data_IF_047645769055
#
_entry.id   IF_047645769055
#
_cell.length_a   1.000
_cell.length_b   1.000
_cell.length_c   1.000
_cell.angle_alpha   90.00
_cell.angle_beta   90.00
_cell.angle_gamma   90.00
#
_symmetry.space_group_name_H-M   'P 1'
#
loop_
_entity.id
_entity.type
_entity.pdbx_description
1 polymer ?
#
# COMPACT_ATOMS: atom_id res chain seq x y z
N UNK A 1 -48.30 -3.83 10.62
CA UNK A 1 -47.30 -4.46 11.93
C UNK A 1 -46.68 -4.79 10.71
N UNK A 2 -45.21 -4.47 10.80
CA UNK A 2 -44.21 -4.42 10.05
C UNK A 2 -43.13 -5.22 10.99
N UNK A 3 -43.03 -6.36 10.40
CA UNK A 3 -41.86 -7.34 11.26
C UNK A 3 -40.51 -7.58 10.86
N UNK A 4 -39.50 -5.76 11.05
CA UNK A 4 -38.26 -6.71 10.44
C UNK A 4 -37.47 -7.46 11.08
N UNK A 5 -37.37 -8.96 10.39
CA UNK A 5 -36.76 -9.97 10.90
C UNK A 5 -35.17 -9.69 10.74
N UNK A 6 -34.94 -10.12 12.68
CA UNK A 6 -33.22 -9.49 12.83
C UNK A 6 -32.85 -11.04 12.38
N UNK A 7 -31.78 -10.66 11.56
CA UNK A 7 -30.76 -11.40 10.77
C UNK A 7 -29.28 -11.68 12.26
N UNK A 8 -29.25 -12.61 12.14
CA UNK A 8 -27.94 -13.90 12.81
C UNK A 8 -26.78 -13.50 12.52
N UNK A 9 -26.03 -13.34 13.42
CA UNK A 9 -24.87 -12.74 13.23
C UNK A 9 -24.11 -13.75 12.07
N UNK A 10 -24.26 -14.97 12.46
CA UNK A 10 -24.09 -16.03 11.62
C UNK A 10 -23.82 -15.82 9.89
N UNK A 11 -25.23 -15.34 9.98
CA UNK A 11 -25.51 -14.91 8.53
C UNK A 11 -24.95 -13.52 8.21
N UNK A 12 -24.62 -12.56 8.93
CA UNK A 12 -24.06 -11.96 8.59
C UNK A 12 -22.87 -11.84 8.47
N UNK A 13 -22.18 -12.93 9.28
CA UNK A 13 -20.44 -13.59 8.79
C UNK A 13 -20.08 -14.07 7.45
N UNK A 14 -21.66 -14.72 6.88
CA UNK A 14 -21.48 -15.35 5.55
C UNK A 14 -21.75 -14.46 4.84
N UNK A 15 -22.25 -12.98 5.19
CA UNK A 15 -22.04 -12.10 4.03
C UNK A 15 -20.52 -11.90 3.84
N UNK A 16 -19.58 -11.62 4.93
CA UNK A 16 -18.08 -11.32 5.41
C UNK A 16 -17.39 -12.51 4.35
N UNK A 17 -17.33 -13.88 3.64
CA UNK A 17 -17.30 -14.53 3.62
C UNK A 17 -17.83 -14.88 1.83
N UNK A 18 -18.20 -14.19 0.72
CA UNK A 18 -18.62 -14.45 -0.63
C UNK A 18 -17.97 -13.18 -1.07
N UNK A 19 -17.05 -12.91 -0.66
CA UNK A 19 -15.80 -11.50 -1.13
C UNK A 19 -14.48 -12.19 -1.41
N UNK A 20 -14.49 -13.24 -1.36
CA UNK A 20 -12.55 -13.56 -1.10
C UNK A 20 -12.20 -14.52 -2.47
N UNK A 21 -13.04 -14.61 -3.26
CA UNK A 21 -13.10 -15.54 -4.57
C UNK A 21 -13.06 -14.16 -6.25
N UNK A 22 -13.37 -13.09 -5.48
CA UNK A 22 -12.93 -12.42 -7.32
C UNK A 22 -11.80 -11.56 -6.88
N UNK A 23 -11.04 -11.84 -7.39
CA UNK A 23 -10.04 -11.24 -7.69
C UNK A 23 -8.87 -10.30 -7.18
N UNK A 24 -8.40 -10.87 -5.94
CA UNK A 24 -7.60 -9.57 -5.30
C UNK A 24 -6.54 -9.42 -6.42
N UNK A 25 -6.71 -8.01 -6.84
CA UNK A 25 -6.43 -7.47 -7.86
C UNK A 25 -4.77 -7.37 -7.77
N UNK A 26 -3.92 -7.74 -8.47
CA UNK A 26 -2.51 -7.40 -8.45
C UNK A 26 -1.91 -6.54 -7.42
N UNK A 27 -1.30 -6.17 -6.25
CA UNK A 27 -1.34 -4.75 -5.34
C UNK A 27 -0.17 -3.75 -6.43
N UNK A 28 0.45 -4.70 -6.92
CA UNK A 28 1.34 -4.11 -8.19
C UNK A 28 0.89 -3.73 -9.34
N UNK A 29 0.05 -4.35 -9.91
CA UNK A 29 -0.61 -3.73 -10.92
C UNK A 29 -1.55 -2.24 -10.11
N UNK A 30 -2.57 -2.46 -9.04
CA UNK A 30 -2.94 -1.41 -8.72
C UNK A 30 -2.60 -0.23 -8.23
N UNK A 31 -0.83 -0.11 -7.90
CA UNK A 31 -0.17 0.85 -7.70
C UNK A 31 0.61 1.34 -9.16
N UNK A 32 0.51 0.66 -9.84
CA UNK A 32 1.23 0.86 -10.98
C UNK A 32 -0.29 1.88 -11.68
N UNK A 33 -1.45 1.27 -11.42
CA UNK A 33 -2.87 2.00 -12.04
C UNK A 33 -3.13 3.81 -11.55
N UNK A 34 -3.10 3.59 -10.00
CA UNK A 34 -2.98 4.63 -9.04
C UNK A 34 -2.34 5.99 -9.43
N UNK A 35 -0.82 5.13 -10.10
CA UNK A 35 0.75 6.17 -10.26
C UNK A 35 0.32 6.65 -11.48
N UNK A 36 -0.17 6.00 -12.91
CA UNK A 36 -0.84 6.37 -14.20
C UNK A 36 -2.06 8.09 -13.58
N UNK A 37 -2.75 7.30 -13.04
CA UNK A 37 -4.15 7.95 -12.51
C UNK A 37 -3.41 9.34 -11.74
N UNK A 38 -2.85 9.47 -10.88
CA UNK A 38 -1.71 10.83 -10.74
C UNK A 38 -1.56 11.58 -11.70
N UNK A 39 -0.61 10.83 -12.33
CA UNK A 39 0.00 11.41 -13.11
C UNK A 39 -1.07 12.09 -14.69
N UNK A 40 -2.27 11.40 -14.51
CA UNK A 40 -3.05 11.94 -15.46
C UNK A 40 -3.68 13.19 -14.85
N UNK A 41 -4.12 13.49 -14.23
CA UNK A 41 -4.51 14.31 -12.98
C UNK A 41 -3.68 15.47 -12.79
N UNK A 42 -2.44 15.51 -12.69
CA UNK A 42 -1.18 16.37 -12.82
C UNK A 42 -1.17 17.13 -14.09
N UNK A 43 -1.81 16.38 -15.06
CA UNK A 43 -1.80 16.61 -16.69
C UNK A 43 -3.14 17.61 -16.88
N UNK A 44 -4.07 16.98 -16.35
CA UNK A 44 -5.06 17.76 -16.24
C UNK A 44 -5.55 18.94 -16.07
N UNK A 45 -5.12 19.30 -14.76
CA UNK A 45 -4.56 21.11 -14.83
C UNK A 45 -4.36 22.29 -15.67
N UNK A 46 -3.75 21.36 -17.01
CA UNK A 46 -3.64 22.67 -18.57
C UNK A 46 -4.12 22.80 -19.18
N UNK A 47 -5.04 21.78 -19.03
CA UNK A 47 -6.37 21.64 -20.01
C UNK A 47 -7.69 22.11 -19.52
N UNK A 48 -7.78 22.33 -18.20
CA UNK A 48 -9.38 22.14 -17.63
C UNK A 48 -9.76 23.62 -17.90
N UNK A 49 -10.96 23.74 -17.60
CA UNK A 49 -11.72 25.36 -17.76
C UNK A 49 -11.81 25.95 -16.33
N UNK A 50 -11.69 27.10 -16.37
CA UNK A 50 -11.53 27.31 -14.97
C UNK A 50 -12.83 27.83 -13.50
N UNK A 51 -13.65 26.92 -14.09
CA UNK A 51 -14.75 26.35 -13.42
C UNK A 51 -14.53 24.73 -12.68
N UNK A 52 -13.97 24.29 -13.63
CA UNK A 52 -13.36 23.27 -12.97
C UNK A 52 -11.67 22.74 -11.91
N UNK A 53 -11.35 24.00 -11.83
CA UNK A 53 -9.86 23.77 -11.20
C UNK A 53 -10.45 23.18 -9.76
N UNK A 54 -11.21 23.19 -9.23
CA UNK A 54 -11.52 22.98 -8.10
C UNK A 54 -11.96 21.18 -7.91
N UNK A 55 -12.46 20.49 -9.16
CA UNK A 55 -12.43 19.31 -9.08
C UNK A 55 -11.01 19.07 -9.38
N UNK A 56 -10.43 19.40 -10.30
CA UNK A 56 -8.59 19.12 -10.67
C UNK A 56 -7.87 18.85 -9.42
N UNK A 57 -8.18 19.71 -8.56
CA UNK A 57 -7.69 19.44 -7.52
C UNK A 57 -7.58 18.69 -6.20
N UNK A 58 -9.00 18.54 -6.69
CA UNK A 58 -9.71 17.14 -5.75
C UNK A 58 -9.16 16.06 -6.38
N UNK A 59 -9.54 16.02 -7.84
CA UNK A 59 -8.55 14.94 -8.61
C UNK A 59 -7.27 14.35 -8.20
N UNK A 60 -6.25 15.16 -8.39
CA UNK A 60 -4.86 14.90 -7.50
C UNK A 60 -4.81 14.60 -5.94
N UNK A 61 -5.48 15.27 -5.56
CA UNK A 61 -4.95 15.07 -4.21
C UNK A 61 -5.75 13.55 -3.57
N UNK A 62 -6.98 13.11 -4.25
CA UNK A 62 -7.75 11.80 -3.96
C UNK A 62 -6.90 10.67 -4.86
N UNK A 63 -5.88 10.99 -5.69
CA UNK A 63 -5.25 10.07 -6.54
C UNK A 63 -3.88 10.10 -5.72
N UNK A 64 -3.21 10.99 -5.52
CA UNK A 64 -2.54 10.92 -5.00
C UNK A 64 -2.33 9.82 -3.76
N UNK A 65 -3.19 10.24 -2.58
CA UNK A 65 -3.73 9.84 -1.41
C UNK A 65 -3.87 8.08 -1.54
N UNK A 66 -4.58 7.62 -2.98
CA UNK A 66 -5.06 6.33 -3.06
C UNK A 66 -3.30 6.19 -3.54
N UNK A 67 -2.41 6.31 -4.19
CA UNK A 67 -1.15 6.06 -4.59
C UNK A 67 -0.61 5.75 -3.48
N UNK A 68 -0.18 6.24 -2.32
CA UNK A 68 0.45 6.50 -1.25
C UNK A 68 -0.31 5.41 -0.19
N UNK A 69 -1.38 5.29 0.34
CA UNK A 69 -2.09 4.32 0.69
C UNK A 69 -1.41 2.65 -0.10
N UNK A 70 -2.37 2.42 -1.30
CA UNK A 70 -1.18 1.31 -2.17
C UNK A 70 0.64 1.19 -1.76
N UNK A 71 1.02 2.14 -1.20
CA UNK A 71 2.37 1.80 -1.59
C UNK A 71 2.72 1.36 -0.11
N UNK A 72 2.23 2.48 1.00
CA UNK A 72 2.14 1.72 2.37
C UNK A 72 1.23 0.36 2.85
N UNK A 73 0.44 -0.12 1.66
CA UNK A 73 -0.02 -1.40 2.00
C UNK A 73 1.07 -2.53 1.53
N UNK A 74 1.88 -2.01 -0.01
CA UNK A 74 2.94 -2.77 -0.37
C UNK A 74 4.15 -2.81 0.52
N UNK A 75 4.50 -2.18 1.24
CA UNK A 75 5.18 -2.16 2.60
C UNK A 75 4.95 -2.91 3.37
N UNK A 76 3.60 -2.79 4.52
CA UNK A 76 3.24 -3.92 5.19
C UNK A 76 3.37 -5.41 4.80
N UNK A 77 3.10 -5.64 3.42
CA UNK A 77 3.41 -6.43 2.91
C UNK A 77 4.22 -6.93 2.63
N UNK A 78 5.35 -6.68 2.50
CA UNK A 78 6.77 -6.67 2.57
C UNK A 78 7.46 -6.58 1.23
N UNK A 79 6.37 -6.18 -0.01
CA UNK A 79 6.91 -5.95 -1.27
C UNK A 79 8.12 -4.62 -1.37
N UNK A 80 9.25 -5.07 -1.41
CA UNK A 80 10.34 -3.95 -1.78
C UNK A 80 10.56 -3.80 -3.34
N UNK A 81 10.29 -2.61 -3.47
CA UNK A 81 10.55 -1.89 -4.80
C UNK A 81 11.52 -2.07 -5.88
N UNK A 82 12.70 -2.43 -5.18
CA UNK A 82 14.11 -3.19 -5.42
C UNK A 82 14.37 -3.92 -4.99
N UNK A 83 15.19 -5.29 -5.74
CA UNK A 83 15.89 -6.39 -5.54
C UNK A 83 17.22 -5.37 -5.18
N UNK A 84 17.27 -5.12 -4.00
CA UNK A 84 18.93 -4.98 -3.43
C UNK A 84 19.46 -6.11 -3.99
N UNK A 85 20.38 -6.36 -4.40
CA UNK A 85 21.32 -7.88 -4.80
C UNK A 85 21.77 -8.10 -2.79
N UNK A 86 21.09 -8.58 -2.37
CA UNK A 86 21.49 -9.11 -1.15
C UNK A 86 20.99 -8.62 -0.32
N UNK A 87 20.34 -8.93 0.93
CA UNK A 87 20.23 -9.00 2.53
C UNK A 87 19.38 -7.74 2.84
N UNK A 88 18.31 -8.81 3.74
CA UNK A 88 17.18 -8.68 5.07
C UNK A 88 16.29 -7.72 5.26
N UNK A 89 15.38 -8.14 4.65
CA UNK A 89 14.07 -7.94 5.16
C UNK A 89 14.13 -8.47 6.35
N UNK A 90 13.98 -7.86 7.62
CA UNK A 90 14.21 -7.66 9.13
C UNK A 90 13.43 -8.68 9.82
N UNK A 91 13.74 -10.00 9.89
CA UNK A 91 13.25 -10.77 10.43
C UNK A 91 13.50 -10.07 11.91
N UNK A 92 12.51 -9.87 12.78
CA UNK A 92 12.50 -9.65 14.08
C UNK A 92 13.07 -10.89 15.50
N UNK A 93 14.37 -11.35 15.31
CA UNK A 93 15.27 -12.27 16.13
C UNK A 93 15.53 -11.76 16.98
N UNK A 94 14.42 -11.43 18.12
CA UNK A 94 15.12 -11.19 19.58
C UNK A 94 16.18 -11.50 20.20
N UNK A 95 17.70 -11.20 20.12
CA UNK A 95 18.97 -11.55 20.22
C UNK A 95 18.64 -11.79 21.84
N UNK A 96 19.42 -13.06 22.47
CA UNK A 96 20.34 -12.63 23.70
C UNK A 96 21.29 -13.20 23.58
N UNK A 97 22.67 -12.23 23.93
CA UNK A 97 23.75 -12.64 24.61
C UNK A 97 24.64 -13.08 24.19
N UNK A 98 26.37 -12.53 24.19
CA UNK A 98 27.45 -12.84 24.28
C UNK A 98 28.34 -13.04 23.07
N UNK A 99 29.56 -12.54 22.87
CA UNK A 99 30.50 -12.48 23.58
C UNK A 99 31.65 -11.84 22.97
N UNK A 100 32.45 -10.72 23.51
CA UNK A 100 33.29 -10.13 23.03
C UNK A 100 34.77 -10.60 22.24
N UNK A 101 35.10 -10.27 21.27
CA UNK A 101 36.62 -10.45 20.74
C UNK A 101 36.94 -9.53 20.10
N UNK A 102 37.70 -8.77 21.06
CA UNK A 102 39.02 -7.71 19.96
C UNK A 102 39.29 -7.97 18.66
N UNK A 103 39.05 -7.15 17.38
CA UNK A 103 40.50 -6.72 16.70
C UNK A 103 40.59 -5.18 15.82
N UNK A 104 41.31 -4.24 16.47
CA UNK A 104 41.53 -2.94 16.31
C UNK A 104 42.33 -2.95 14.58
N UNK A 105 42.68 -2.03 13.77
CA UNK A 105 42.48 -1.82 12.35
C UNK A 105 43.83 -2.11 12.10
N UNK A 106 44.39 -2.49 10.91
CA UNK A 106 45.46 -2.51 9.99
C UNK A 106 45.24 -1.81 8.92
N UNK A 107 45.26 -0.55 8.34
CA UNK A 107 45.21 -0.20 6.84
C UNK A 107 46.46 0.38 6.60
N UNK A 108 47.41 -0.08 5.85
CA UNK A 108 48.92 0.56 5.60
C UNK A 108 49.13 -0.17 4.33
N UNK A 109 49.16 0.64 2.76
CA UNK A 109 49.33 0.56 1.61
C UNK A 109 48.45 1.62 0.65
#
# INVERSE_FOLDING_TARGET
MSTIKSLTLAEIFKIKETTDDQTTPDLVKEINYARRDWQQALKEINYADSDLDGYVIYRINSTERRYMALLEQAKKEGMCAWQEPTQFCCRKEASPGADNRKKEPLCTG
#
